data_IF_365711492094
#
_entry.id   IF_365711492094
#
_cell.length_a   1.000
_cell.length_b   1.000
_cell.length_c   1.000
_cell.angle_alpha   90.00
_cell.angle_beta   90.00
_cell.angle_gamma   90.00
#
_symmetry.space_group_name_H-M   'P 1'
#
loop_
_entity.id
_entity.type
_entity.pdbx_description
1 polymer ?
#
# COMPACT_ATOMS: atom_id res chain seq x y z
N UNK A 1 21.22 -3.74 -32.69
CA UNK A 1 21.24 -4.99 -31.90
C UNK A 1 20.49 -4.56 -30.63
N UNK A 2 19.08 -5.55 -30.82
CA UNK A 2 18.45 -5.05 -29.63
C UNK A 2 18.91 -5.90 -28.14
N UNK A 3 19.49 -5.42 -27.66
CA UNK A 3 19.39 -5.99 -26.26
C UNK A 3 18.42 -6.52 -25.89
N UNK A 4 18.61 -7.94 -26.16
CA UNK A 4 17.92 -8.95 -25.20
C UNK A 4 17.81 -9.07 -23.65
N UNK A 5 16.78 -8.05 -23.11
CA UNK A 5 17.59 -8.11 -21.62
C UNK A 5 17.33 -9.82 -21.03
N UNK A 6 18.50 -10.33 -20.25
CA UNK A 6 18.50 -11.09 -19.65
C UNK A 6 17.11 -11.83 -18.95
N UNK A 7 16.40 -12.62 -18.98
CA UNK A 7 15.12 -13.07 -18.60
C UNK A 7 15.66 -13.73 -16.94
N UNK A 8 15.79 -12.81 -16.08
CA UNK A 8 15.82 -13.06 -14.78
C UNK A 8 14.19 -13.95 -13.85
N UNK A 9 15.25 -14.42 -12.88
CA UNK A 9 14.07 -15.34 -11.67
C UNK A 9 14.00 -14.67 -10.71
N UNK A 10 12.90 -14.15 -10.07
CA UNK A 10 12.79 -13.22 -9.42
C UNK A 10 11.70 -13.50 -7.96
N UNK A 11 12.31 -13.38 -6.96
CA UNK A 11 11.86 -13.28 -5.68
C UNK A 11 11.12 -12.82 -4.54
N UNK A 12 9.88 -12.11 -4.98
CA UNK A 12 9.32 -10.68 -4.04
C UNK A 12 8.77 -11.32 -2.55
N UNK A 13 8.71 -10.56 -1.51
CA UNK A 13 8.46 -10.95 -0.42
C UNK A 13 8.09 -9.30 0.54
N UNK A 14 7.81 -9.53 1.39
CA UNK A 14 7.30 -8.23 2.34
C UNK A 14 5.78 -7.95 2.50
N UNK A 15 4.86 -8.23 1.78
CA UNK A 15 3.55 -8.20 1.41
C UNK A 15 2.58 -8.84 2.58
N UNK A 16 2.06 -8.72 2.57
CA UNK A 16 0.63 -9.57 3.03
C UNK A 16 0.08 -10.91 2.17
N UNK A 17 -0.17 -10.09 1.13
CA UNK A 17 -0.31 -11.17 -0.03
C UNK A 17 -0.01 -10.25 -1.89
N UNK A 18 -0.58 -11.23 -2.85
CA UNK A 18 -0.71 -10.73 -3.90
C UNK A 18 -2.09 -10.24 -4.01
N UNK A 19 -2.72 -9.21 -3.85
CA UNK A 19 -3.73 -8.62 -3.74
C UNK A 19 -3.86 -7.09 -3.45
N UNK A 20 -4.74 -6.42 -3.64
CA UNK A 20 -5.30 -4.88 -4.03
C UNK A 20 -5.50 -4.27 -2.30
N UNK A 21 -5.46 -4.81 -1.26
CA UNK A 21 -5.86 -4.63 0.13
C UNK A 21 -4.58 -3.49 0.97
N UNK A 22 -3.96 -3.42 0.38
CA UNK A 22 -3.10 -2.03 0.70
C UNK A 22 -1.77 -1.54 -0.29
N UNK A 23 -1.03 -0.36 0.01
CA UNK A 23 0.14 0.17 -0.92
C UNK A 23 0.81 -0.81 -1.48
N UNK A 24 1.56 -1.68 -0.18
CA UNK A 24 2.86 -2.75 -0.85
C UNK A 24 1.93 -3.67 -1.32
N UNK A 25 0.96 -4.32 -1.13
CA UNK A 25 0.13 -5.45 -1.95
C UNK A 25 -0.15 -5.01 -3.76
N UNK A 26 -0.95 -3.51 -3.92
CA UNK A 26 -0.91 -3.11 -5.30
C UNK A 26 0.50 -3.15 -6.06
N UNK A 27 1.30 -2.55 -5.28
CA UNK A 27 2.72 -2.41 -6.06
C UNK A 27 3.34 -3.50 -6.50
N UNK A 28 3.68 -4.96 -5.18
CA UNK A 28 3.76 -6.06 -6.03
C UNK A 28 2.69 -6.54 -6.76
N UNK A 29 1.53 -6.56 -6.59
CA UNK A 29 1.04 -6.78 -7.71
C UNK A 29 1.22 -6.20 -9.46
N UNK A 30 1.25 -5.35 -9.32
CA UNK A 30 1.08 -4.60 -10.51
C UNK A 30 3.04 -4.56 -11.11
N UNK A 31 4.15 -4.32 -10.08
CA UNK A 31 5.06 -5.03 -10.68
C UNK A 31 5.65 -5.89 -10.77
N UNK A 32 5.13 -6.91 -10.33
CA UNK A 32 5.23 -8.66 -10.71
C UNK A 32 4.47 -9.08 -12.00
N UNK A 33 3.25 -8.49 -12.17
CA UNK A 33 2.85 -8.37 -13.43
C UNK A 33 3.48 -8.59 -14.85
N UNK A 34 3.74 -7.34 -14.19
CA UNK A 34 4.96 -6.33 -15.47
C UNK A 34 5.98 -6.84 -15.83
N UNK A 35 7.07 -7.42 -14.61
CA UNK A 35 8.34 -8.12 -15.02
C UNK A 35 7.86 -9.45 -15.60
N UNK A 36 6.76 -10.05 -15.92
CA UNK A 36 5.85 -10.90 -15.80
C UNK A 36 5.99 -10.82 -17.92
N UNK A 37 5.01 -9.71 -17.94
CA UNK A 37 5.45 -9.34 -19.19
C UNK A 37 6.55 -9.03 -20.14
N UNK A 38 7.28 -8.62 -19.16
CA UNK A 38 8.75 -8.37 -20.06
C UNK A 38 9.59 -9.70 -19.88
N UNK A 39 8.82 -10.80 -19.68
CA UNK A 39 9.37 -11.91 -20.07
C UNK A 39 10.68 -12.58 -18.72
N UNK A 40 10.40 -11.83 -17.38
CA UNK A 40 10.73 -12.45 -16.16
C UNK A 40 10.11 -13.54 -15.80
N UNK A 41 10.91 -14.42 -14.66
CA UNK A 41 9.86 -15.00 -14.07
C UNK A 41 9.79 -14.54 -12.58
N UNK A 42 8.17 -14.33 -12.34
CA UNK A 42 8.31 -13.98 -10.64
C UNK A 42 7.59 -15.04 -10.07
N UNK A 43 7.90 -14.92 -8.39
CA UNK A 43 7.44 -15.84 -7.35
C UNK A 43 7.30 -14.74 -6.58
N UNK A 44 6.36 -14.71 -6.02
CA UNK A 44 5.71 -13.68 -4.34
C UNK A 44 5.12 -14.75 -3.70
N UNK A 45 5.58 -14.21 -2.05
CA UNK A 45 5.56 -15.23 -1.35
C UNK A 45 4.63 -14.38 -0.40
N UNK A 46 3.19 -14.85 -0.21
CA UNK A 46 2.22 -14.57 0.52
C UNK A 46 2.40 -15.09 1.79
N UNK A 47 1.82 -14.37 2.85
CA UNK A 47 1.51 -14.74 4.57
C UNK A 47 0.14 -15.73 4.18
N UNK A 48 -0.06 -16.40 5.22
CA UNK A 48 -0.99 -17.21 5.72
C UNK A 48 -1.95 -16.61 6.68
N UNK A 49 -3.16 -16.41 7.19
CA UNK A 49 -3.75 -15.76 7.94
C UNK A 49 -4.84 -15.21 6.80
N UNK A 50 -5.96 -14.08 8.05
CA UNK A 50 -6.72 -13.02 7.95
C UNK A 50 -6.51 -12.29 6.68
N UNK A 51 -7.68 -11.89 6.11
CA UNK A 51 -7.85 -10.54 5.34
C UNK A 51 -8.25 -9.47 5.69
N UNK A 52 -7.90 -8.58 5.43
CA UNK A 52 -8.61 -7.27 5.42
C UNK A 52 -9.60 -7.15 4.50
N UNK A 53 -9.86 -7.78 3.19
CA UNK A 53 -11.21 -7.67 2.56
C UNK A 53 -12.06 -8.62 2.88
N UNK A 54 -11.84 -9.57 3.62
CA UNK A 54 -13.13 -10.43 4.63
C UNK A 54 -13.20 -11.58 2.67
N UNK A 55 -13.66 -12.89 3.48
CA UNK A 55 -13.19 -14.31 2.72
C UNK A 55 -14.05 -13.86 1.39
N UNK A 56 -14.51 -13.01 0.81
CA UNK A 56 -14.99 -12.54 -0.65
C UNK A 56 -13.83 -12.70 -1.61
N UNK A 57 -12.88 -12.23 -1.38
CA UNK A 57 -11.91 -11.83 -1.91
C UNK A 57 -10.26 -12.92 -1.45
N UNK A 58 -10.62 -13.55 -0.81
CA UNK A 58 -10.04 -14.56 -0.63
C UNK A 58 -8.68 -15.26 -1.52
N UNK A 59 -7.71 -14.56 -1.94
CA UNK A 59 -6.74 -15.33 -3.13
C UNK A 59 -6.31 -16.14 -2.38
N UNK A 60 -6.42 -16.60 -1.01
CA UNK A 60 -5.19 -17.89 -0.61
C UNK A 60 -5.06 -18.94 -1.14
N UNK A 61 -5.84 -19.72 -1.93
CA UNK A 61 -5.82 -20.45 -2.87
C UNK A 61 -4.97 -20.34 -4.03
N UNK A 62 -4.85 -18.91 -4.41
CA UNK A 62 -4.19 -18.76 -5.63
C UNK A 62 -2.85 -19.19 -5.59
N UNK A 63 -2.36 -20.26 -6.77
CA UNK A 63 -1.04 -20.73 -7.20
C UNK A 63 -0.49 -20.14 -8.14
N UNK A 64 -1.11 -19.62 -8.90
CA UNK A 64 -0.34 -18.56 -10.17
C UNK A 64 -1.61 -17.67 -10.55
N UNK A 65 -1.43 -16.32 -11.08
CA UNK A 65 -2.54 -15.31 -11.66
C UNK A 65 -1.14 -14.43 -12.17
N UNK A 66 -1.71 -13.85 -13.66
CA UNK A 66 -0.92 -13.49 -14.70
C UNK A 66 0.45 -13.97 -15.19
N UNK A 67 0.60 -15.12 -14.79
CA UNK A 67 2.07 -15.88 -15.21
C UNK A 67 2.80 -15.74 -13.84
N UNK A 68 2.29 -14.87 -12.57
CA UNK A 68 2.97 -15.12 -11.20
C UNK A 68 3.19 -15.81 -10.26
N UNK A 69 4.08 -16.87 -10.27
CA UNK A 69 3.57 -17.42 -9.07
C UNK A 69 3.25 -17.12 -7.77
N UNK A 70 2.64 -18.15 -7.16
CA UNK A 70 2.09 -17.46 -5.64
C UNK A 70 2.61 -18.34 -5.04
N UNK A 71 3.42 -18.32 -3.69
CA UNK A 71 4.07 -19.69 -2.74
C UNK A 71 3.05 -18.42 -1.50
N UNK A 72 2.98 -19.34 -0.64
CA UNK A 72 2.05 -19.12 0.65
C UNK A 72 3.22 -19.70 2.05
N UNK A 73 4.13 -18.96 2.55
CA UNK A 73 4.79 -19.27 3.49
C UNK A 73 4.34 -19.63 4.74
N UNK A 74 4.58 -20.25 6.06
CA UNK A 74 4.18 -20.54 7.20
C UNK A 74 3.92 -19.02 8.07
N UNK A 75 2.99 -18.67 8.66
CA UNK A 75 2.91 -17.41 9.49
C UNK A 75 2.44 -18.31 10.80
N UNK A 76 3.03 -16.96 12.22
CA UNK A 76 2.37 -16.98 13.32
C UNK A 76 1.31 -15.85 13.73
N UNK A 77 0.40 -16.47 13.35
CA UNK A 77 -1.01 -15.44 13.29
C UNK A 77 -1.09 -14.78 14.68
N UNK A 78 0.23 -13.87 15.40
CA UNK A 78 0.25 -13.20 16.69
C UNK A 78 0.36 -11.61 16.55
N UNK A 79 -0.03 -10.96 16.91
CA UNK A 79 0.10 -9.24 16.83
C UNK A 79 1.50 -9.02 16.67
N UNK A 80 2.27 -8.62 15.95
CA UNK A 80 3.71 -7.99 15.61
C UNK A 80 4.70 -9.52 15.57
N UNK A 81 4.20 -11.03 15.51
CA UNK A 81 5.17 -11.96 14.68
C UNK A 81 4.25 -12.53 13.58
N UNK A 82 3.66 -12.13 13.33
CA UNK A 82 2.86 -12.69 11.74
C UNK A 82 4.06 -11.88 10.05
N UNK A 83 4.56 -10.73 10.67
CA UNK A 83 5.50 -10.18 9.92
C UNK A 83 6.80 -10.44 10.12
N UNK A 84 7.67 -10.70 11.12
CA UNK A 84 8.48 -11.39 11.27
C UNK A 84 8.79 -13.08 11.03
N UNK A 85 7.76 -13.64 11.24
CA UNK A 85 7.92 -15.38 10.86
C UNK A 85 7.97 -15.39 9.58
N UNK A 86 6.66 -14.97 9.10
CA UNK A 86 6.49 -15.04 7.13
C UNK A 86 7.19 -14.34 6.33
N UNK A 87 8.70 -13.29 6.87
CA UNK A 87 9.50 -12.69 6.40
C UNK A 87 11.09 -13.42 6.85
N UNK A 88 11.19 -14.49 7.79
CA UNK A 88 11.69 -15.13 8.02
C UNK A 88 11.75 -16.39 7.04
N UNK A 89 10.70 -17.02 6.87
CA UNK A 89 10.48 -18.24 6.07
C UNK A 89 10.28 -18.30 4.79
N UNK A 90 9.81 -16.62 3.72
CA UNK A 90 9.85 -15.77 3.25
C UNK A 90 11.41 -15.86 2.49
N UNK A 91 12.29 -15.15 3.40
CA UNK A 91 13.64 -15.23 2.95
C UNK A 91 14.16 -16.05 3.17
N UNK A 92 13.89 -17.31 3.83
CA UNK A 92 14.69 -18.86 3.98
C UNK A 92 14.96 -19.50 2.50
N UNK A 93 13.07 -19.81 1.89
CA UNK A 93 12.66 -19.98 0.77
C UNK A 93 13.02 -19.26 -0.24
N UNK A 94 13.44 -18.06 -0.12
CA UNK A 94 14.55 -17.29 -0.79
C UNK A 94 15.64 -17.72 -1.11
N UNK A 95 16.78 -18.16 -0.28
CA UNK A 95 17.90 -18.26 0.17
C UNK A 95 18.45 -19.75 -0.60
N UNK A 96 17.68 -20.48 -0.66
CA UNK A 96 17.58 -21.96 -1.30
C UNK A 96 16.80 -22.02 -2.76
N UNK A 97 15.93 -21.34 -2.81
CA UNK A 97 15.64 -21.12 -4.18
C UNK A 97 16.69 -20.77 -5.61
N UNK A 98 16.27 -21.24 -6.56
CA UNK A 98 16.82 -21.03 -7.82
C UNK A 98 16.77 -19.06 -7.84
N UNK A 99 16.74 -18.23 -7.78
CA UNK A 99 16.39 -16.78 -8.10
C UNK A 99 17.78 -16.48 -8.40
N UNK A 100 18.03 -15.49 -8.79
CA UNK A 100 18.84 -14.30 -9.48
C UNK A 100 18.84 -13.13 -8.77
N UNK A 101 17.18 -12.69 -8.58
CA UNK A 101 16.80 -11.59 -7.67
C UNK A 101 16.11 -11.81 -6.36
N UNK A 102 16.26 -11.06 -4.99
CA UNK A 102 15.34 -10.95 -4.23
C UNK A 102 15.01 -9.54 -3.72
N UNK A 103 13.54 -9.80 -4.09
CA UNK A 103 13.08 -8.09 -4.13
C UNK A 103 11.63 -8.19 -2.85
N UNK A 104 12.68 -7.35 -1.55
CA UNK A 104 11.98 -7.25 -0.70
C UNK A 104 11.14 -6.28 -0.79
N UNK A 105 10.07 -6.20 -0.04
CA UNK A 105 9.17 -4.93 0.17
C UNK A 105 9.35 -4.07 1.56
N UNK A 106 9.21 -3.39 2.08
CA UNK A 106 8.98 -2.68 3.61
C UNK A 106 10.44 -2.53 4.67
N UNK A 107 10.74 -1.71 5.71
CA UNK A 107 11.78 -2.30 6.31
C UNK A 107 11.51 -3.17 7.27
N UNK A 108 10.29 -3.85 7.84
CA UNK A 108 10.29 -4.70 9.16
C UNK A 108 10.43 -6.05 8.34
N UNK A 109 10.19 -6.40 6.97
CA UNK A 109 10.69 -7.81 6.20
C UNK A 109 12.18 -7.27 5.27
N UNK A 110 12.40 -6.22 5.56
CA UNK A 110 14.29 -6.14 5.09
C UNK A 110 14.96 -6.43 6.28
N UNK A 111 14.99 -6.74 7.92
CA UNK A 111 15.81 -7.64 8.27
C UNK A 111 15.89 -8.80 8.21
N UNK A 112 15.34 -9.53 7.40
CA UNK A 112 15.74 -10.78 7.04
C UNK A 112 16.55 -10.98 5.60
N UNK A 113 16.97 -9.70 4.96
CA UNK A 113 17.12 -9.56 3.77
C UNK A 113 18.71 -9.96 3.45
N UNK A 114 19.61 -10.27 4.92
CA UNK A 114 20.88 -10.53 4.94
C UNK A 114 20.98 -12.32 5.09
N UNK A 115 19.84 -13.09 4.43
CA UNK A 115 19.64 -14.30 4.40
C UNK A 115 20.16 -14.96 2.77
N UNK A 116 19.33 -14.04 2.23
CA UNK A 116 19.21 -14.42 0.97
C UNK A 116 20.57 -13.96 0.30
N UNK A 117 21.02 -12.93 0.66
CA UNK A 117 22.53 -12.27 0.68
C UNK A 117 23.84 -13.26 0.92
N UNK A 118 23.43 -13.77 2.18
CA UNK A 118 24.33 -14.70 2.19
C UNK A 118 24.66 -16.28 1.24
N UNK A 119 23.44 -16.78 0.71
CA UNK A 119 23.06 -17.42 -0.42
C UNK A 119 23.57 -17.16 -1.33
N UNK A 120 24.20 -15.86 -1.72
CA UNK A 120 24.95 -15.17 -3.25
C UNK A 120 23.57 -14.86 -4.26
N UNK A 121 22.72 -14.40 -3.39
CA UNK A 121 21.34 -13.36 -4.24
C UNK A 121 21.57 -12.17 -4.63
N UNK A 122 21.33 -11.77 -5.29
CA UNK A 122 21.17 -9.79 -5.86
C UNK A 122 19.96 -9.50 -4.62
N UNK A 123 20.24 -8.63 -3.92
CA UNK A 123 19.12 -7.98 -2.91
C UNK A 123 18.61 -6.73 -3.32
N UNK A 124 17.78 -6.94 -3.47
CA UNK A 124 16.65 -5.02 -3.47
C UNK A 124 15.87 -4.88 -2.63
N UNK A 125 15.85 -3.88 -1.83
CA UNK A 125 14.70 -3.38 -1.00
C UNK A 125 14.30 -2.23 -1.36
N UNK A 126 12.68 -2.09 -1.28
CA UNK A 126 11.49 -1.24 -1.48
C UNK A 126 11.76 -0.55 -0.27
N UNK A 127 11.60 0.48 0.28
CA UNK A 127 11.21 1.17 0.88
C UNK A 127 9.64 2.13 1.02
N UNK A 128 8.47 1.61 1.70
CA UNK A 128 7.62 2.40 1.15
C UNK A 128 7.08 3.37 1.57
N UNK A 129 7.75 4.07 2.94
CA UNK A 129 7.46 5.17 3.85
C UNK A 129 8.74 4.61 5.00
N UNK A 130 8.67 5.97 6.30
CA UNK A 130 9.64 5.34 7.20
C UNK A 130 8.80 5.12 8.73
N UNK A 131 8.70 3.53 8.21
CA UNK A 131 7.35 2.90 9.45
C UNK A 131 7.96 3.56 10.73
N UNK A 132 9.08 3.23 11.29
CA UNK A 132 9.63 3.99 12.77
C UNK A 132 8.91 4.87 12.51
N UNK A 133 8.57 5.77 12.19
CA UNK A 133 7.91 7.49 12.19
C UNK A 133 6.65 7.38 12.52
N UNK A 134 6.01 6.30 12.78
CA UNK A 134 4.22 5.98 12.66
C UNK A 134 4.19 5.62 14.17
N UNK A 135 4.50 6.82 14.93
CA UNK A 135 4.43 6.98 15.96
C UNK A 135 3.80 5.88 17.17
N UNK A 136 2.37 6.04 17.88
CA UNK A 136 1.61 5.47 18.62
C UNK A 136 1.49 3.79 18.15
N UNK A 137 1.55 3.55 16.79
CA UNK A 137 1.23 2.26 16.10
C UNK A 137 1.78 1.22 16.82
N UNK A 138 3.37 1.84 16.96
CA UNK A 138 4.39 0.57 16.85
C UNK A 138 5.22 0.81 18.65
N UNK A 139 5.07 -0.26 19.49
CA UNK A 139 4.80 -0.29 20.73
C UNK A 139 6.88 -0.45 20.58
N UNK A 140 7.60 0.12 21.56
CA UNK A 140 9.33 0.11 21.55
C UNK A 140 10.15 -1.00 21.08
N UNK A 141 9.30 -2.18 20.90
CA UNK A 141 10.07 -3.47 20.45
C UNK A 141 10.06 -3.21 19.07
N UNK A 142 8.25 -3.52 18.48
CA UNK A 142 8.47 -3.38 16.63
C UNK A 142 8.90 -1.98 15.81
N UNK A 143 9.18 -1.15 17.16
CA UNK A 143 10.74 -0.30 16.47
C UNK A 143 11.73 -0.56 16.14
N UNK A 144 11.99 -1.00 17.32
CA UNK A 144 13.30 -1.42 17.17
C UNK A 144 13.47 -2.48 16.39
N UNK A 145 12.58 -3.42 15.93
CA UNK A 145 12.85 -4.45 14.73
C UNK A 145 12.68 -2.97 14.05
N UNK A 146 11.70 -3.14 13.33
CA UNK A 146 11.91 -1.96 11.97
C UNK A 146 12.91 -0.95 11.72
N UNK A 147 13.54 -0.55 12.54
CA UNK A 147 15.08 0.10 12.53
C UNK A 147 16.59 -0.89 12.22
N UNK A 148 16.09 -1.91 13.05
CA UNK A 148 16.76 -3.43 12.73
C UNK A 148 16.73 -3.75 11.42
N UNK A 149 15.93 -3.68 10.94
CA UNK A 149 15.29 -3.90 9.29
C UNK A 149 16.09 -2.63 8.40
N UNK A 150 15.73 -1.84 8.79
CA UNK A 150 16.44 -0.49 7.93
C UNK A 150 17.59 -0.48 7.94
N UNK A 151 18.57 -0.93 9.32
CA UNK A 151 20.15 -1.34 8.98
C UNK A 151 20.50 -2.36 8.20
N UNK A 152 19.51 -3.32 8.44
CA UNK A 152 20.16 -4.18 7.73
C UNK A 152 19.87 -4.31 6.05
N UNK A 153 18.77 -3.50 5.34
CA UNK A 153 18.35 -2.94 4.07
C UNK A 153 20.02 -2.14 3.95
N UNK A 154 20.82 -1.19 4.58
CA UNK A 154 21.71 -0.77 4.78
C UNK A 154 22.69 -1.32 4.44
N UNK A 155 22.62 -2.40 4.67
CA UNK A 155 23.90 -3.59 4.87
C UNK A 155 24.25 -3.98 4.01
N UNK A 156 23.34 -5.01 3.69
CA UNK A 156 23.19 -6.40 2.73
C UNK A 156 22.15 -6.23 1.39
N UNK A 157 22.02 -4.99 1.03
CA UNK A 157 20.92 -5.00 0.27
C UNK A 157 21.99 -4.20 -1.01
N UNK A 158 22.23 -4.72 -2.15
CA UNK A 158 23.09 -4.35 -3.49
C UNK A 158 21.85 -3.60 -3.88
N UNK A 159 20.89 -2.79 -3.91
CA UNK A 159 20.08 -1.26 -4.08
C UNK A 159 18.67 -0.99 -3.16
N UNK A 160 18.59 -0.30 -3.01
CA UNK A 160 17.65 0.29 -1.92
C UNK A 160 16.51 1.62 -3.03
N UNK A 161 15.32 1.08 -3.31
CA UNK A 161 14.59 1.91 -3.78
C UNK A 161 13.78 2.84 -3.00
N UNK A 162 13.98 3.54 -3.01
CA UNK A 162 12.41 4.63 -2.15
C UNK A 162 11.89 5.25 -2.75
N UNK A 163 10.86 5.47 -2.32
CA UNK A 163 9.47 6.28 -2.93
C UNK A 163 9.46 8.02 -3.51
N UNK A 164 10.03 8.86 -2.33
CA UNK A 164 10.18 9.64 -1.94
C UNK A 164 11.79 10.58 -1.91
N UNK A 165 11.79 11.83 -2.17
CA UNK A 165 12.92 12.74 -2.02
C UNK A 165 13.57 12.96 -0.48
N UNK A 166 12.77 12.94 0.32
CA UNK A 166 12.67 13.14 1.45
C UNK A 166 12.78 11.97 2.09
N UNK A 167 12.64 10.94 2.24
CA UNK A 167 13.16 9.58 1.95
C UNK A 167 14.68 9.42 1.60
N UNK A 168 14.95 9.42 0.38
CA UNK A 168 16.36 9.54 0.06
C UNK A 168 17.49 10.50 0.34
N UNK A 169 17.02 11.59 1.30
CA UNK A 169 17.93 12.38 1.84
C UNK A 169 18.07 11.82 3.21
N UNK A 170 16.91 11.14 3.67
CA UNK A 170 16.90 10.50 5.18
C UNK A 170 18.08 9.54 5.19
N UNK A 171 17.89 8.63 4.00
CA UNK A 171 19.01 7.19 4.04
C UNK A 171 20.47 8.10 3.60
N UNK A 172 20.71 9.03 2.81
CA UNK A 172 22.05 9.62 3.18
C UNK A 172 22.18 10.23 4.14
N UNK A 173 21.17 11.17 5.09
CA UNK A 173 21.65 11.80 6.05
C UNK A 173 22.65 10.99 7.52
N UNK A 174 21.38 9.90 7.58
CA UNK A 174 21.42 9.20 8.78
C UNK A 174 22.02 7.72 8.36
N UNK A 175 22.65 7.40 7.22
CA UNK A 175 23.73 5.98 7.16
C UNK A 175 24.82 6.34 6.39
N UNK A 176 24.89 7.81 5.56
CA UNK A 176 25.60 7.74 3.86
C UNK A 176 25.65 6.40 2.99
N UNK A 177 23.89 6.46 2.87
CA UNK A 177 23.79 5.33 1.57
C UNK A 177 23.25 6.04 0.65
N UNK A 178 23.19 5.61 -0.25
CA UNK A 178 22.72 6.00 -1.73
C UNK A 178 21.83 5.31 -2.09
N UNK A 179 20.59 5.51 -2.51
CA UNK A 179 19.81 5.23 -2.79
C UNK A 179 18.89 5.55 -4.13
N UNK A 180 18.07 4.62 -4.95
CA UNK A 180 17.27 5.10 -6.24
C UNK A 180 15.97 5.52 -5.57
N UNK A 181 15.40 6.85 -6.31
CA UNK A 181 14.29 7.23 -6.50
C UNK A 181 13.79 6.33 -7.47
N UNK A 182 12.48 5.98 -7.29
CA UNK A 182 11.45 5.26 -8.13
C UNK A 182 10.37 5.60 -7.76
N UNK A 183 9.49 6.64 -7.77
CA UNK A 183 8.35 6.97 -7.39
C UNK A 183 7.51 5.78 -7.80
N UNK A 184 6.00 5.91 -6.94
CA UNK A 184 4.92 4.58 -7.42
C UNK A 184 4.69 5.42 -8.97
N UNK A 185 4.19 4.33 -9.73
CA UNK A 185 2.96 4.29 -10.61
C UNK A 185 1.63 4.02 -10.42
N UNK A 186 0.50 4.79 -11.35
CA UNK A 186 -0.52 4.26 -11.36
C UNK A 186 -0.99 4.27 -13.48
N UNK A 187 -2.06 3.15 -12.82
CA UNK A 187 -2.05 3.05 -14.84
C UNK A 187 -3.28 4.36 -15.36
N UNK A 188 -3.16 4.60 -16.35
CA UNK A 188 -3.72 5.48 -17.10
C UNK A 188 -5.72 4.98 -17.21
N UNK A 189 -6.68 5.36 -16.00
CA UNK A 189 -7.52 4.64 -15.97
C UNK A 189 -8.84 5.10 -17.39
N UNK A 190 -9.72 4.31 -17.26
CA UNK A 190 -11.19 4.76 -18.19
C UNK A 190 -12.14 5.36 -16.72
N UNK A 191 -12.66 6.23 -17.51
CA UNK A 191 -13.81 6.75 -16.71
C UNK A 191 -14.86 5.48 -16.50
N UNK A 192 -15.32 5.49 -16.42
CA UNK A 192 -16.71 4.79 -15.79
C UNK A 192 -18.14 5.69 -15.48
N UNK A 193 -18.81 5.51 -15.90
CA UNK A 193 -20.45 5.93 -15.74
C UNK A 193 -20.64 5.11 -14.13
N UNK A 194 -21.50 6.13 -12.97
CA UNK A 194 -21.61 6.01 -12.15
C UNK A 194 -23.25 4.50 -12.52
N UNK A 195 -22.91 3.28 -12.14
CA UNK A 195 -24.25 2.14 -12.39
C UNK A 195 -24.15 1.53 -11.23
N UNK A 196 -23.08 0.77 -11.03
CA UNK A 196 -23.03 -0.19 -9.76
C UNK A 196 -22.80 0.51 -8.07
N UNK A 197 -22.02 2.47 -8.13
CA UNK A 197 -22.16 2.47 -7.03
C UNK A 197 -23.34 3.51 -7.12
N UNK A 198 -24.34 3.79 -7.88
CA UNK A 198 -25.67 4.10 -7.55
C UNK A 198 -26.71 3.06 -7.48
N UNK A 199 -26.53 1.51 -7.79
CA UNK A 199 -27.71 0.49 -7.59
C UNK A 199 -27.06 0.31 -5.99
N UNK A 200 -26.19 0.27 -5.60
CA UNK A 200 -25.37 -0.23 -4.39
C UNK A 200 -25.51 0.74 -3.07
N UNK A 201 -25.07 1.35 -3.53
CA UNK A 201 -24.86 3.10 -2.36
C UNK A 201 -26.15 4.04 -2.59
N UNK A 202 -27.00 3.89 -3.66
CA UNK A 202 -27.40 5.64 -4.04
C UNK A 202 -26.44 6.49 -4.42
N UNK A 203 -25.45 6.57 -5.29
CA UNK A 203 -24.51 7.30 -5.19
C UNK A 203 -24.55 7.94 -6.98
N UNK A 204 -24.61 9.10 -6.81
CA UNK A 204 -24.62 9.86 -8.26
C UNK A 204 -23.60 10.50 -8.38
N UNK A 205 -23.08 10.96 -10.26
CA UNK A 205 -22.39 11.46 -10.50
C UNK A 205 -21.93 12.55 -9.75
N UNK A 206 -20.89 13.16 -9.29
CA UNK A 206 -20.70 14.37 -8.45
C UNK A 206 -21.25 14.93 -7.16
N UNK A 207 -22.06 13.74 -6.53
CA UNK A 207 -22.95 13.92 -5.53
C UNK A 207 -22.39 13.32 -4.84
N UNK A 208 -20.80 13.05 -4.29
CA UNK A 208 -20.15 13.12 -2.61
C UNK A 208 -18.64 12.68 -2.98
N UNK A 209 -18.02 13.60 -1.54
CA UNK A 209 -17.00 13.59 -1.80
C UNK A 209 -16.06 11.91 -0.92
N UNK A 210 -15.34 12.02 -1.65
CA UNK A 210 -14.78 10.44 -1.60
C UNK A 210 -13.40 10.61 -0.75
N UNK A 211 -13.05 9.49 0.03
CA UNK A 211 -12.28 9.08 0.40
C UNK A 211 -11.86 8.02 0.65
N UNK A 212 -10.59 7.17 -0.02
CA UNK A 212 -10.82 6.12 -0.24
C UNK A 212 -8.80 5.44 0.57
N UNK A 213 -9.13 4.31 1.49
CA UNK A 213 -7.78 3.93 1.59
C UNK A 213 -8.13 3.05 3.26
N UNK A 214 -6.96 2.53 3.50
CA UNK A 214 -7.40 1.87 4.90
C UNK A 214 -7.96 2.43 6.03
N UNK A 215 -8.74 1.94 6.61
CA UNK A 215 -9.69 2.83 7.97
C UNK A 215 -8.73 2.73 9.13
N UNK A 216 -7.78 3.45 9.24
CA UNK A 216 -6.38 3.55 10.34
C UNK A 216 -6.30 4.71 10.89
N UNK A 217 -5.96 5.41 11.91
CA UNK A 217 -6.14 6.32 12.83
C UNK A 217 -5.00 7.23 11.87
N UNK A 218 -3.94 6.98 11.03
CA UNK A 218 -3.34 8.05 10.76
C UNK A 218 -3.52 8.00 9.35
N UNK A 219 -4.60 8.04 8.79
CA UNK A 219 -5.61 8.63 7.36
C UNK A 219 -6.45 9.82 7.46
N UNK A 220 -6.30 10.14 9.05
CA UNK A 220 -7.22 11.31 9.60
C UNK A 220 -8.86 11.40 9.28
N UNK A 221 -9.64 10.05 8.88
CA UNK A 221 -11.04 10.43 8.56
C UNK A 221 -11.64 10.45 10.24
N UNK A 222 -11.29 10.18 11.19
CA UNK A 222 -12.15 10.96 12.20
C UNK A 222 -12.07 12.89 11.92
N UNK A 223 -10.75 13.47 11.78
CA UNK A 223 -11.02 14.69 11.10
C UNK A 223 -11.85 15.07 9.98
N UNK A 224 -12.08 14.48 8.65
CA UNK A 224 -13.07 14.54 7.30
C UNK A 224 -14.32 14.60 8.24
N UNK A 225 -14.75 13.16 8.73
CA UNK A 225 -15.92 13.47 9.37
C UNK A 225 -16.38 14.27 10.48
N UNK A 226 -15.65 14.97 11.02
CA UNK A 226 -15.57 16.25 12.43
C UNK A 226 -15.91 17.28 11.03
N UNK A 227 -15.07 17.97 10.46
CA UNK A 227 -15.20 18.55 9.12
C UNK A 227 -16.51 18.83 8.75
N UNK A 228 -16.69 17.43 7.71
CA UNK A 228 -17.93 17.03 6.77
C UNK A 228 -18.90 17.75 7.67
N UNK A 229 -19.56 17.39 8.92
CA UNK A 229 -20.80 17.40 9.95
C UNK A 229 -20.85 19.12 9.92
N UNK A 230 -19.82 19.86 9.73
CA UNK A 230 -20.12 21.37 9.89
C UNK A 230 -19.96 21.91 8.32
N UNK A 231 -20.00 21.23 7.57
CA UNK A 231 -20.52 21.75 5.58
C UNK A 231 -21.80 21.81 5.85
N UNK A 232 -22.38 22.53 5.24
CA UNK A 232 -23.84 23.31 4.81
C UNK A 232 -24.13 22.52 3.27
N UNK A 233 -24.66 21.13 3.24
CA UNK A 233 -24.35 20.31 1.38
C UNK A 233 -25.00 19.29 1.51
N UNK A 234 -25.63 18.97 0.47
CA UNK A 234 -26.71 17.96 -0.48
C UNK A 234 -25.62 16.71 -0.44
N UNK A 235 -24.10 17.14 -0.40
CA UNK A 235 -23.02 16.08 -1.35
C UNK A 235 -23.43 14.63 0.22
N UNK A 236 -22.86 14.02 -0.47
CA UNK A 236 -22.33 12.43 0.67
C UNK A 236 -20.90 12.56 1.05
N UNK A 237 -20.64 12.04 2.31
CA UNK A 237 -19.44 11.86 2.52
C UNK A 237 -19.14 10.21 2.11
N UNK A 238 -18.78 9.76 1.12
CA UNK A 238 -18.05 8.30 1.42
C UNK A 238 -16.84 7.96 1.82
N UNK A 239 -16.49 7.28 3.20
CA UNK A 239 -15.58 6.53 2.71
C UNK A 239 -15.82 5.25 2.76
N UNK A 240 -14.48 4.97 1.39
CA UNK A 240 -14.15 3.58 0.97
C UNK A 240 -12.87 2.90 1.52
N UNK A 241 -13.06 1.67 1.92
CA UNK A 241 -12.20 0.79 2.48
C UNK A 241 -12.26 0.26 3.65
N UNK A 242 -11.17 -0.74 4.07
CA UNK A 242 -11.71 -1.81 4.92
C UNK A 242 -10.78 -1.42 6.43
N UNK A 243 -10.96 -1.88 7.73
CA UNK A 243 -9.78 -1.70 8.54
C UNK A 243 -8.90 -2.77 8.72
N UNK A 244 -8.27 -2.84 9.05
CA UNK A 244 -6.64 -3.71 8.75
C UNK A 244 -5.98 -4.08 10.14
N UNK A 245 -5.97 -3.48 11.05
CA UNK A 245 -5.66 -3.68 12.46
C UNK A 245 -5.99 -3.59 14.05
N UNK A 246 -7.81 -2.77 14.15
CA UNK A 246 -8.38 -2.85 15.23
C UNK A 246 -9.89 -2.41 14.26
N UNK A 247 -10.94 -3.10 15.04
CA UNK A 247 -11.97 -2.90 15.09
C UNK A 247 -12.63 -1.64 16.37
N UNK A 248 -11.86 -1.21 17.06
CA UNK A 248 -11.84 -0.18 17.99
C UNK A 248 -11.98 0.74 17.41
N UNK A 249 -10.55 1.25 16.33
CA UNK A 249 -11.11 2.30 15.31
C UNK A 249 -12.27 2.43 14.42
N UNK A 250 -12.60 1.36 13.95
CA UNK A 250 -13.97 1.36 12.92
C UNK A 250 -15.29 1.87 13.92
N UNK A 251 -14.94 0.93 14.92
CA UNK A 251 -16.40 1.52 15.79
C UNK A 251 -16.36 2.65 16.18
N UNK A 252 -15.31 3.45 16.76
CA UNK A 252 -14.92 4.99 16.39
C UNK A 252 -15.48 5.86 15.70
N UNK A 253 -15.09 5.81 14.92
CA UNK A 253 -15.21 6.48 13.56
C UNK A 253 -17.14 6.47 12.83
N UNK A 254 -17.36 4.93 13.17
CA UNK A 254 -18.77 4.42 12.70
C UNK A 254 -19.75 5.44 14.17
N UNK A 255 -19.15 5.47 15.40
CA UNK A 255 -20.47 6.03 15.87
C UNK A 255 -19.95 7.60 15.82
N UNK A 256 -18.98 7.83 15.77
CA UNK A 256 -19.06 9.22 14.93
C UNK A 256 -19.81 9.82 13.95
N UNK A 257 -19.68 8.86 12.72
CA UNK A 257 -21.03 9.28 11.45
C UNK A 257 -22.24 9.27 12.19
N UNK A 258 -22.67 8.27 13.22
CA UNK A 258 -24.09 7.59 13.52
C UNK A 258 -25.09 9.02 13.24
N UNK A 259 -24.72 9.77 13.72
CA UNK A 259 -25.82 10.68 13.58
C UNK A 259 -26.24 11.76 12.13
N UNK A 260 -25.75 11.84 10.87
CA UNK A 260 -24.75 12.28 9.75
C UNK A 260 -25.18 11.17 8.87
N UNK A 261 -26.68 11.35 8.46
CA UNK A 261 -26.90 10.24 7.62
C UNK A 261 -26.79 10.28 5.75
N UNK A 262 -25.75 11.54 5.60
CA UNK A 262 -24.71 11.62 4.40
C UNK A 262 -23.82 10.69 4.01
N UNK A 263 -23.35 10.61 6.15
CA UNK A 263 -21.64 9.57 5.85
C UNK A 263 -21.98 8.16 5.08
N UNK A 264 -21.51 7.79 4.62
CA UNK A 264 -21.36 6.39 4.29
C UNK A 264 -20.37 5.52 4.00
N UNK A 265 -20.46 4.41 4.49
CA UNK A 265 -19.27 3.13 4.55
C UNK A 265 -19.51 2.28 3.45
N UNK A 266 -18.80 2.64 2.42
CA UNK A 266 -18.64 1.00 1.10
C UNK A 266 -18.03 -0.15 1.67
N UNK A 267 -17.19 -0.21 2.91
CA UNK A 267 -16.17 -1.40 3.43
C UNK A 267 -15.31 -1.53 1.91
N UNK A 268 -14.88 -2.68 2.15
CA UNK A 268 -13.77 -2.74 1.06
C UNK A 268 -14.44 -3.00 -0.13
N UNK A 269 -13.75 -2.36 -1.39
CA UNK A 269 -14.13 -2.38 -2.86
C UNK A 269 -12.95 -2.40 -3.56
N UNK A 270 -13.10 -2.92 -5.09
CA UNK A 270 -12.03 -3.23 -5.83
C UNK A 270 -12.89 -3.38 -7.29
N UNK A 271 -12.26 -2.88 -8.37
CA UNK A 271 -12.63 -3.32 -9.85
C UNK A 271 -13.74 -2.14 -9.86
N UNK A 272 -14.60 -2.77 -10.62
CA UNK A 272 -15.59 -2.07 -11.41
C UNK A 272 -15.60 -0.66 -10.20
N UNK A 273 -16.55 -1.09 -8.85
CA UNK A 273 -17.10 -0.18 -8.25
C UNK A 273 -15.74 0.82 -7.93
N UNK A 274 -14.96 -0.12 -7.63
CA UNK A 274 -13.64 1.26 -6.98
C UNK A 274 -13.40 2.37 -8.58
N UNK A 275 -13.62 1.64 -9.86
CA UNK A 275 -13.16 2.63 -11.50
C UNK A 275 -14.61 3.44 -11.01
N UNK A 276 -15.83 3.12 -10.86
CA UNK A 276 -16.55 4.17 -10.84
C UNK A 276 -16.57 5.15 -9.58
N UNK A 277 -16.29 5.04 -7.93
CA UNK A 277 -16.02 5.54 -7.18
C UNK A 277 -15.18 6.73 -7.79
N UNK A 278 -13.98 6.18 -8.04
CA UNK A 278 -12.94 7.83 -8.58
C UNK A 278 -13.84 8.40 -9.72
N UNK A 279 -14.54 7.77 -10.68
CA UNK A 279 -14.70 8.21 -11.78
C UNK A 279 -16.15 9.48 -11.83
N UNK A 280 -16.88 9.28 -10.90
CA UNK A 280 -18.15 10.03 -10.50
C UNK A 280 -17.67 11.31 -9.04
N UNK A 281 -16.73 11.11 -8.56
CA UNK A 281 -16.50 11.83 -7.20
C UNK A 281 -16.29 13.24 -7.49
N UNK A 282 -17.05 14.23 -6.12
CA UNK A 282 -16.81 15.07 -6.87
C UNK A 282 -15.76 16.12 -6.08
N UNK A 283 -15.17 15.58 -5.02
CA UNK A 283 -13.40 15.89 -4.38
C UNK A 283 -13.64 14.69 -4.42
N UNK A 284 -12.16 14.34 -4.33
CA UNK A 284 -11.19 13.04 -3.34
C UNK A 284 -10.80 13.87 -2.23
N UNK A 285 -11.02 13.35 -1.28
CA UNK A 285 -10.16 14.24 0.67
C UNK A 285 -9.04 13.13 1.07
N UNK A 286 -8.00 13.51 1.34
CA UNK A 286 -6.60 12.64 2.06
C UNK A 286 -6.57 12.94 3.15
N UNK A 287 -6.89 12.99 4.26
CA UNK A 287 -6.52 14.11 5.08
C UNK A 287 -5.75 13.22 6.10
N UNK A 288 -4.55 12.67 5.60
CA UNK A 288 -3.93 11.69 6.48
C UNK A 288 -2.22 12.30 7.13
N UNK A 289 -2.29 12.06 8.60
CA UNK A 289 -1.08 12.49 9.24
C UNK A 289 0.15 11.97 8.61
N UNK A 290 0.06 10.67 8.12
CA UNK A 290 1.31 10.16 7.29
C UNK A 290 1.17 9.30 6.56
N UNK A 291 2.35 10.09 5.62
CA UNK A 291 2.23 9.17 4.53
C UNK A 291 3.63 8.33 3.69
N UNK A 292 3.53 7.62 2.95
CA UNK A 292 4.74 7.01 2.31
C UNK A 292 4.97 7.77 0.88
N UNK A 293 3.90 7.13 0.07
CA UNK A 293 3.86 7.72 -1.28
C UNK A 293 2.19 6.91 -1.52
N UNK A 294 1.20 7.91 -1.27
CA UNK A 294 -0.05 7.47 -1.43
C UNK A 294 -0.61 7.40 -2.83
N UNK A 295 -0.82 5.94 -2.95
CA UNK A 295 -1.23 4.97 -4.56
C UNK A 295 -3.02 5.70 -4.45
N UNK A 296 -3.96 6.19 -3.85
CA UNK A 296 -5.22 6.80 -3.24
C UNK A 296 -5.10 7.57 -4.39
N UNK A 297 -4.31 8.29 -3.49
CA UNK A 297 -4.28 9.72 -4.65
C UNK A 297 -3.65 10.35 -5.46
N UNK A 298 -2.67 9.24 -5.78
CA UNK A 298 -1.86 9.08 -7.43
C UNK A 298 -3.03 8.52 -8.40
N UNK A 299 -4.26 7.48 -7.71
CA UNK A 299 -5.18 7.06 -8.56
C UNK A 299 -6.52 8.20 -8.80
N UNK A 300 -7.03 8.74 -7.52
CA UNK A 300 -7.45 9.93 -7.77
C UNK A 300 -7.05 11.08 -8.90
N UNK A 301 -5.73 11.59 -8.79
CA UNK A 301 -5.24 12.35 -9.78
C UNK A 301 -5.44 11.82 -10.83
N UNK A 302 -4.98 10.31 -11.38
CA UNK A 302 -4.92 9.83 -12.69
C UNK A 302 -6.68 9.89 -13.46
N UNK A 303 -7.66 9.39 -12.49
CA UNK A 303 -9.09 10.32 -12.74
C UNK A 303 -9.25 11.12 -13.20
N UNK A 304 -8.29 12.25 -12.97
CA UNK A 304 -8.85 13.83 -13.03
C UNK A 304 -10.10 14.35 -11.99
N UNK A 305 -9.74 13.95 -11.17
CA UNK A 305 -10.38 14.25 -9.38
C UNK A 305 -10.06 15.24 -8.98
N UNK A 306 -10.95 16.83 -8.73
CA UNK A 306 -10.15 17.51 -7.92
C UNK A 306 -9.82 17.13 -6.43
N UNK A 307 -8.98 17.37 -6.13
CA UNK A 307 -7.91 16.51 -4.68
C UNK A 307 -7.69 17.59 -3.79
N UNK A 308 -8.29 17.18 -2.60
CA UNK A 308 -7.90 18.10 -1.16
C UNK A 308 -7.09 17.13 -0.11
N UNK A 309 -5.77 17.64 0.33
CA UNK A 309 -5.06 16.64 0.73
C UNK A 309 -4.38 17.14 2.15
N UNK A 310 -3.80 16.49 2.95
CA UNK A 310 -3.24 17.39 3.71
C UNK A 310 -1.66 17.81 3.40
N UNK A 311 -1.61 18.87 4.39
CA UNK A 311 0.13 19.50 3.90
C UNK A 311 1.03 18.87 4.13
N UNK A 312 1.60 17.55 4.04
CA UNK A 312 2.71 16.70 4.39
C UNK A 312 3.31 16.56 3.15
N UNK A 313 4.83 16.59 3.32
CA UNK A 313 5.72 16.34 2.40
C UNK A 313 5.71 15.27 1.53
N UNK A 314 4.28 13.97 1.55
CA UNK A 314 4.37 12.97 1.42
C UNK A 314 3.13 13.07 0.29
N UNK A 315 2.27 14.05 0.36
CA UNK A 315 1.15 14.45 -0.18
C UNK A 315 1.35 15.61 -1.06
N UNK A 316 2.14 16.53 -0.18
CA UNK A 316 2.83 18.13 -1.04
C UNK A 316 3.42 17.45 -2.61
N UNK A 317 4.49 16.34 -2.21
CA UNK A 317 5.30 15.59 -3.19
C UNK A 317 4.94 15.59 -4.74
N UNK A 318 3.38 14.42 -4.38
CA UNK A 318 2.41 14.28 -5.27
C UNK A 318 1.81 15.28 -6.17
N UNK A 319 0.91 15.92 -5.59
CA UNK A 319 0.55 16.93 -6.46
C UNK A 319 1.19 18.36 -6.62
N UNK A 320 1.95 18.39 -6.22
CA UNK A 320 2.94 20.03 -6.74
C UNK A 320 1.94 20.83 -6.92
N UNK A 321 1.42 21.45 -7.63
CA UNK A 321 0.28 22.83 -7.70
C UNK A 321 -1.07 22.02 -8.05
N UNK A 322 -1.34 21.59 -8.05
CA UNK A 322 -2.37 20.73 -8.82
C UNK A 322 -3.31 20.38 -8.03
N UNK A 323 -3.17 20.67 -6.78
CA UNK A 323 -4.74 19.99 -5.38
C UNK A 323 -4.71 21.27 -4.49
N UNK A 324 -5.60 21.23 -3.81
CA UNK A 324 -5.98 22.20 -2.21
C UNK A 324 -5.08 21.36 -1.14
N UNK A 325 -4.18 22.33 -0.59
CA UNK A 325 -3.76 21.68 0.44
C UNK A 325 -3.89 22.30 1.86
N UNK A 326 -4.11 21.80 3.14
CA UNK A 326 -4.52 22.07 4.71
C UNK A 326 -3.91 21.52 5.45
#
# INVERSE_FOLDING_TARGET
MENRAEKLRIAMFGQKRWSREGGIEVVVKELSSRMVKLGHQVTCYNRSGHHVSGKKFDSAKLRECKGVKIKTVPTINRKGFAAVSSSFFAALACAWGKYDVVHVHAEGPAAMCWLPKLFGKRVVVTIHGLDHRRGEKWGRFARKYIIFGERNAVRYADEIIVLSRGVQQYFADAYGRKTVFIPNGVERPIRQAAKLIQEQFGLDKDGYILFLGRIVPEKGIQYLIKAFKQVDTDKKLVIAGGSSDSDAFMQEITRLAADDYRIRFTGFVQGQILAELYSNAYVYCLPSDLEGMPLSLLEAMSYGNCCLTSDIAECADVVEDKAVLF
#
